data_IF_344402693671
#
_entry.id   IF_344402693671
#
_cell.length_a   1.000
_cell.length_b   1.000
_cell.length_c   1.000
_cell.angle_alpha   90.00
_cell.angle_beta   90.00
_cell.angle_gamma   90.00
#
_symmetry.space_group_name_H-M   'P 1'
#
loop_
_entity.id
_entity.type
_entity.pdbx_description
1 polymer ?
#
# COMPACT_ATOMS: atom_id res chain seq x y z
N UNK A 1 13.07 14.58 -3.71
CA UNK A 1 14.29 14.29 -3.56
C UNK A 1 15.76 14.74 -4.41
N UNK A 2 15.77 14.52 -5.99
CA UNK A 2 16.41 14.83 -6.61
C UNK A 2 16.04 16.12 -7.02
N UNK A 3 14.95 16.65 -6.91
CA UNK A 3 14.85 18.18 -7.41
C UNK A 3 15.13 18.76 -6.90
N UNK A 4 14.73 18.55 -5.50
CA UNK A 4 14.94 19.57 -4.02
C UNK A 4 17.05 19.65 -3.84
N UNK A 5 17.77 19.20 -4.66
CA UNK A 5 19.10 18.61 -4.73
C UNK A 5 19.75 19.90 -6.06
N UNK A 6 18.34 20.59 -6.80
CA UNK A 6 18.63 21.44 -7.74
C UNK A 6 19.36 20.13 -8.98
N UNK A 7 18.98 19.21 -8.67
CA UNK A 7 19.29 18.03 -9.82
C UNK A 7 18.02 17.66 -11.60
N UNK A 8 18.04 17.81 -12.50
CA UNK A 8 17.13 17.70 -13.45
C UNK A 8 16.73 16.41 -14.07
N UNK A 9 15.77 15.89 -13.95
CA UNK A 9 15.02 15.14 -14.43
C UNK A 9 14.52 14.87 -15.12
N UNK A 10 15.03 13.66 -16.15
CA UNK A 10 14.17 13.64 -17.78
C UNK A 10 13.93 11.79 -17.58
N UNK A 11 12.94 11.14 -18.46
CA UNK A 11 13.34 9.84 -18.70
C UNK A 11 12.75 9.40 -18.08
N UNK A 12 11.73 9.19 -17.13
CA UNK A 12 11.28 9.00 -15.82
C UNK A 12 9.72 7.94 -16.39
N UNK A 13 10.16 6.53 -16.61
CA UNK A 13 8.92 5.89 -16.55
C UNK A 13 8.35 5.45 -15.83
N UNK A 14 6.62 5.63 -16.13
CA UNK A 14 5.43 5.70 -15.16
C UNK A 14 5.29 4.65 -14.10
N UNK A 15 4.95 4.98 -12.87
CA UNK A 15 4.58 4.38 -11.84
C UNK A 15 4.00 2.86 -12.26
N UNK A 16 4.50 1.68 -11.78
CA UNK A 16 3.37 0.46 -12.42
C UNK A 16 3.52 -0.20 -13.99
N UNK A 17 4.70 0.60 -14.72
CA UNK A 17 5.19 -0.32 -16.14
C UNK A 17 6.20 -1.35 -15.56
N UNK A 18 6.10 -2.08 -16.63
CA UNK A 18 7.05 -2.94 -16.83
C UNK A 18 8.34 -2.91 -16.87
N UNK A 19 9.43 -2.30 -16.33
CA UNK A 19 10.72 -2.57 -17.01
C UNK A 19 11.40 -3.73 -17.49
N UNK A 20 12.34 -3.56 -18.65
CA UNK A 20 13.06 -4.85 -19.12
C UNK A 20 14.36 -4.53 -18.48
N UNK A 21 15.03 -5.58 -18.28
CA UNK A 21 16.46 -5.53 -18.04
C UNK A 21 17.65 -4.83 -18.88
N UNK A 22 18.36 -3.91 -18.04
CA UNK A 22 18.95 -2.89 -18.57
C UNK A 22 18.35 -1.59 -19.41
N UNK A 23 16.62 -1.53 -19.34
CA UNK A 23 16.29 -0.10 -19.24
C UNK A 23 16.35 0.67 -18.48
N UNK A 24 16.33 1.89 -19.35
CA UNK A 24 16.62 3.15 -18.20
C UNK A 24 15.10 3.53 -17.50
N UNK A 25 15.31 3.45 -16.55
CA UNK A 25 14.26 3.66 -15.35
C UNK A 25 13.43 5.10 -14.99
N UNK A 26 14.68 6.54 -15.37
CA UNK A 26 14.90 7.66 -14.70
C UNK A 26 16.93 8.01 -15.60
N UNK A 27 16.75 9.23 -15.76
CA UNK A 27 17.18 10.02 -15.90
C UNK A 27 17.48 11.22 -15.22
N UNK A 28 19.19 11.76 -14.87
CA UNK A 28 19.31 12.67 -13.74
C UNK A 28 20.36 13.52 -14.21
N UNK A 29 20.70 14.97 -14.63
CA UNK A 29 21.18 15.82 -14.90
C UNK A 29 21.69 16.72 -13.80
N UNK A 30 23.01 16.96 -13.28
CA UNK A 30 23.31 18.19 -12.01
C UNK A 30 24.73 18.04 -12.10
N UNK A 31 24.60 18.99 -11.00
CA UNK A 31 26.34 18.90 -10.42
C UNK A 31 26.48 17.13 -9.59
N UNK A 32 28.08 16.88 -9.97
CA UNK A 32 28.49 15.80 -9.13
C UNK A 32 28.13 14.99 -7.82
N UNK A 33 28.83 16.56 -7.03
CA UNK A 33 28.36 16.57 -5.57
C UNK A 33 26.55 16.23 -5.63
N UNK A 34 26.25 16.63 -5.80
CA UNK A 34 24.39 16.96 -5.86
C UNK A 34 23.70 15.32 -6.58
N UNK A 35 24.41 14.70 -7.30
CA UNK A 35 24.38 13.42 -8.12
C UNK A 35 24.44 12.96 -7.16
N UNK A 36 25.85 12.68 -6.53
CA UNK A 36 26.25 11.63 -5.29
C UNK A 36 26.01 12.02 -4.20
N UNK A 37 25.22 12.99 -3.57
CA UNK A 37 23.96 12.93 -2.30
C UNK A 37 23.05 12.54 -2.73
N UNK A 38 22.46 12.13 -3.81
CA UNK A 38 20.99 11.81 -4.48
C UNK A 38 20.79 10.43 -4.64
N UNK A 39 21.52 9.85 -5.76
CA UNK A 39 21.76 8.66 -6.45
C UNK A 39 21.15 7.53 -5.27
N UNK A 40 22.01 7.21 -4.18
CA UNK A 40 21.84 5.96 -3.17
C UNK A 40 20.21 6.22 -2.66
N UNK A 41 20.11 7.16 -1.88
CA UNK A 41 18.55 7.07 -1.36
C UNK A 41 17.62 6.89 -2.56
N UNK A 42 17.51 7.80 -4.19
CA UNK A 42 16.52 7.15 -5.11
C UNK A 42 16.60 5.58 -5.26
N UNK A 43 18.19 5.29 -5.21
CA UNK A 43 18.18 3.64 -5.82
C UNK A 43 17.61 3.05 -4.62
N UNK A 44 17.61 3.18 -3.41
CA UNK A 44 17.11 2.73 -2.25
C UNK A 44 15.55 2.52 -2.00
N UNK A 45 14.72 3.53 -2.71
CA UNK A 45 13.54 3.34 -2.91
C UNK A 45 13.09 2.84 -3.82
N UNK A 46 13.47 2.93 -4.95
CA UNK A 46 12.94 2.63 -6.40
C UNK A 46 13.20 0.70 -6.43
N UNK A 47 14.24 0.45 -5.75
CA UNK A 47 14.27 -0.88 -5.77
C UNK A 47 13.60 -1.39 -4.51
N UNK A 48 13.10 -1.01 -3.42
CA UNK A 48 12.44 -1.35 -2.49
C UNK A 48 10.77 -1.32 -3.38
N UNK A 49 10.75 -0.25 -3.59
CA UNK A 49 9.07 0.16 -4.39
C UNK A 49 8.74 -1.12 -5.32
N UNK A 50 9.69 -1.18 -6.20
CA UNK A 50 9.70 -2.11 -7.33
C UNK A 50 9.71 -3.53 -6.92
N UNK A 51 10.14 -3.70 -5.84
CA UNK A 51 10.31 -5.21 -5.02
C UNK A 51 9.18 -5.47 -4.80
N UNK A 52 8.39 -4.72 -4.15
CA UNK A 52 6.93 -4.80 -3.37
C UNK A 52 5.80 -5.04 -4.69
N UNK A 53 6.07 -3.99 -5.70
CA UNK A 53 5.29 -3.96 -6.54
C UNK A 53 5.46 -5.09 -7.60
N UNK A 54 6.31 -5.97 -7.67
CA UNK A 54 6.64 -6.98 -8.50
C UNK A 54 6.55 -8.22 -7.70
N UNK A 55 6.00 -8.37 -6.71
CA UNK A 55 5.91 -9.30 -5.76
C UNK A 55 4.20 -9.33 -6.15
N UNK A 56 3.76 -7.88 -5.63
CA UNK A 56 2.54 -8.31 -6.08
C UNK A 56 1.75 -8.50 -6.99
N UNK A 57 2.35 -8.16 -8.04
CA UNK A 57 1.86 -8.19 -9.49
C UNK A 57 2.06 -9.97 -9.66
N UNK A 58 3.04 -10.17 -9.33
CA UNK A 58 2.92 -12.18 -9.80
C UNK A 58 2.53 -12.72 -8.90
N UNK A 59 1.60 -12.16 -7.76
CA UNK A 59 0.82 -12.71 -6.50
C UNK A 59 -0.82 -12.42 -7.58
N UNK A 60 -0.90 -11.49 -8.12
CA UNK A 60 -2.26 -10.92 -8.54
C UNK A 60 -2.41 -11.82 -9.95
N UNK A 61 -0.97 -12.13 -10.60
CA UNK A 61 -1.04 -12.81 -11.83
C UNK A 61 -1.92 -14.21 -11.62
N UNK A 62 -0.90 -15.03 -10.39
CA UNK A 62 -1.58 -16.13 -9.94
C UNK A 62 -3.27 -15.93 -9.80
N UNK A 63 -3.40 -15.30 -8.49
CA UNK A 63 -4.74 -15.25 -8.65
C UNK A 63 -6.07 -15.10 -9.70
N UNK A 64 -5.86 -14.21 -10.50
CA UNK A 64 -6.64 -14.23 -11.80
C UNK A 64 -6.34 -15.45 -12.96
N UNK A 65 -5.45 -16.44 -12.82
CA UNK A 65 -5.67 -17.37 -13.40
C UNK A 65 -6.66 -18.37 -13.05
N UNK A 66 -6.95 -18.16 -11.97
CA UNK A 66 -8.38 -18.53 -10.95
C UNK A 66 -9.91 -18.09 -10.78
N UNK A 67 -9.02 -16.64 -10.61
CA UNK A 67 -10.06 -15.73 -10.41
C UNK A 67 -9.87 -14.23 -10.91
N UNK A 68 -10.75 -14.66 -12.10
CA UNK A 68 -10.36 -13.05 -13.09
C UNK A 68 -10.45 -11.77 -12.19
N UNK A 69 -11.64 -11.71 -11.70
CA UNK A 69 -11.79 -10.35 -10.96
C UNK A 69 -11.31 -10.04 -9.81
N UNK A 70 -10.18 -11.45 -9.32
CA UNK A 70 -9.41 -11.47 -7.38
C UNK A 70 -8.69 -9.99 -7.18
N UNK A 71 -9.04 -9.38 -6.19
CA UNK A 71 -8.14 -8.32 -5.66
C UNK A 71 -7.29 -8.72 -4.57
N UNK A 72 -6.14 -8.35 -4.55
CA UNK A 72 -5.22 -8.69 -3.06
C UNK A 72 -5.51 -6.92 -2.19
N UNK A 73 -5.67 -7.47 -1.31
CA UNK A 73 -6.18 -6.21 -0.12
C UNK A 73 -4.58 -6.37 0.68
N UNK A 74 -3.82 -5.12 0.82
CA UNK A 74 -2.34 -4.97 1.46
C UNK A 74 -3.37 -4.78 3.02
N UNK A 75 -1.89 -4.85 3.61
CA UNK A 75 -2.55 -4.78 5.18
C UNK A 75 -1.91 -3.53 5.81
N UNK A 76 -1.62 -3.35 7.15
CA UNK A 76 -0.60 -2.03 7.50
C UNK A 76 0.95 -2.27 8.22
N UNK A 77 1.17 -3.61 7.67
CA UNK A 77 2.39 -4.27 8.32
C UNK A 77 3.25 -3.86 7.82
N UNK A 78 3.66 -2.31 7.29
CA UNK A 78 4.44 -1.98 6.46
C UNK A 78 5.95 -1.24 7.14
N UNK A 79 7.44 -1.07 6.59
CA UNK A 79 8.03 -0.86 7.63
C UNK A 79 7.84 0.28 8.28
N UNK A 80 8.51 0.60 9.58
CA UNK A 80 8.05 1.57 10.17
C UNK A 80 8.70 3.26 9.11
N UNK A 81 7.95 4.22 9.27
CA UNK A 81 8.08 5.28 8.26
C UNK A 81 7.77 5.13 7.11
N UNK A 82 7.91 4.00 6.69
CA UNK A 82 7.96 3.91 4.91
C UNK A 82 6.60 3.65 4.08
N UNK A 83 4.81 4.13 5.21
CA UNK A 83 3.74 4.07 4.65
C UNK A 83 3.45 4.26 3.33
N UNK A 84 3.73 5.62 3.17
CA UNK A 84 3.42 6.49 1.63
C UNK A 84 3.86 5.54 0.71
N UNK A 85 5.34 5.28 0.85
CA UNK A 85 5.83 4.52 0.07
C UNK A 85 5.27 3.20 -0.57
N UNK A 86 5.10 2.39 0.50
CA UNK A 86 4.07 1.09 0.48
C UNK A 86 3.07 1.16 -0.48
N UNK A 87 2.24 2.14 -0.02
CA UNK A 87 1.00 2.78 -0.36
C UNK A 87 1.19 2.78 -2.13
N UNK A 88 2.34 3.38 -2.43
CA UNK A 88 2.34 3.70 -3.77
C UNK A 88 2.50 2.33 -4.83
N UNK A 89 3.94 1.98 -4.47
CA UNK A 89 4.60 0.16 -4.60
C UNK A 89 3.28 -0.41 -5.00
N UNK A 90 2.22 -0.47 -3.58
CA UNK A 90 0.71 -1.69 -4.24
C UNK A 90 0.10 -1.32 -5.10
N UNK A 91 -0.51 0.54 -4.96
CA UNK A 91 -1.44 0.91 -6.04
C UNK A 91 -0.78 0.71 -7.77
N UNK A 92 0.16 0.91 -7.63
CA UNK A 92 1.60 0.39 -8.84
C UNK A 92 1.05 -0.42 -9.07
N UNK A 93 1.17 -1.40 -8.62
CA UNK A 93 1.37 -2.89 -8.82
C UNK A 93 -0.32 -2.99 -9.32
N UNK A 94 -1.46 -2.60 -8.96
CA UNK A 94 -2.65 -2.73 -8.71
C UNK A 94 -3.48 -3.51 -7.73
N UNK A 95 -2.55 -3.41 -6.84
CA UNK A 95 -3.21 -3.83 -4.92
C UNK A 95 -4.07 -3.34 -4.94
N UNK A 96 -4.97 -3.42 -3.92
CA UNK A 96 -5.42 -2.38 -2.94
C UNK A 96 -5.48 -1.90 -1.19
N UNK A 97 -5.32 -0.86 -1.22
CA UNK A 97 -5.36 -0.38 0.58
C UNK A 97 -6.07 -1.00 0.87
N UNK A 98 -6.37 -2.03 1.98
CA UNK A 98 -7.13 -2.90 3.13
C UNK A 98 -7.90 -1.58 3.98
N UNK A 99 -6.88 -0.65 4.91
CA UNK A 99 -7.28 0.65 5.02
C UNK A 99 -6.46 1.36 5.34
N UNK A 100 -6.63 2.32 5.05
CA UNK A 100 -5.30 3.85 5.30
C UNK A 100 -4.98 4.27 7.22
N UNK A 101 -5.48 3.57 7.65
CA UNK A 101 -5.23 3.79 9.24
C UNK A 101 -5.87 2.60 10.28
N UNK A 102 -5.85 3.70 11.83
CA UNK A 102 -6.64 2.47 12.37
C UNK A 102 -8.41 4.02 12.76
N UNK A 103 -7.91 5.57 11.83
CA UNK A 103 -8.78 6.50 11.56
C UNK A 103 -10.21 6.41 10.91
N UNK A 104 -9.90 4.88 10.18
CA UNK A 104 -11.22 5.15 9.07
C UNK A 104 -11.99 4.78 8.82
N UNK A 105 -11.53 2.88 9.46
CA UNK A 105 -12.31 1.66 10.15
C UNK A 105 -12.23 1.22 11.18
N UNK A 106 -12.83 0.75 11.91
CA UNK A 106 -12.75 -0.01 12.99
C UNK A 106 -12.80 -1.78 12.65
N UNK A 107 -11.18 -2.20 13.11
CA UNK A 107 -11.36 -3.90 13.35
C UNK A 107 -11.50 -4.11 14.89
N UNK A 108 -12.43 -5.00 14.77
CA UNK A 108 -12.38 -6.00 16.14
C UNK A 108 -11.60 -7.27 16.10
N UNK A 109 -10.70 -7.25 16.92
CA UNK A 109 -9.87 -8.36 17.06
C UNK A 109 -9.82 -8.82 18.31
N UNK A 110 -9.68 -10.10 18.34
CA UNK A 110 -9.86 -11.55 19.54
C UNK A 110 -9.10 -10.65 20.51
N UNK A 111 -7.88 -10.11 20.74
CA UNK A 111 -7.54 -9.33 21.63
C UNK A 111 -8.14 -7.83 21.93
N UNK A 112 -9.11 -7.52 21.24
CA UNK A 112 -10.32 -6.39 21.88
C UNK A 112 -11.46 -6.74 23.00
N UNK A 113 -11.76 -7.97 22.14
CA UNK A 113 -12.54 -8.97 23.30
C UNK A 113 -12.47 -9.20 24.33
N UNK A 114 -11.10 -9.68 24.88
CA UNK A 114 -10.70 -10.15 25.64
C UNK A 114 -10.89 -9.44 27.07
N UNK A 115 -11.03 -7.88 26.75
CA UNK A 115 -11.09 -6.87 27.83
C UNK A 115 -12.41 -6.62 27.94
N UNK A 116 -14.00 -7.07 27.19
CA UNK A 116 -14.70 -7.48 27.08
C UNK A 116 -15.33 -8.03 28.44
N UNK A 117 -16.25 -8.10 29.24
CA UNK A 117 -16.57 -8.42 30.59
C UNK A 117 -17.52 -9.98 29.78
N UNK A 118 -18.23 -9.75 28.69
CA UNK A 118 -18.49 -11.15 27.86
C UNK A 118 -18.25 -11.06 26.29
N UNK A 119 -16.82 -11.89 26.38
CA UNK A 119 -15.97 -11.84 25.14
C UNK A 119 -16.41 -12.32 24.29
N UNK A 120 -18.10 -12.99 24.12
CA UNK A 120 -18.34 -13.83 23.09
C UNK A 120 -19.97 -13.23 22.66
N UNK A 121 -20.28 -12.16 23.51
CA UNK A 121 -21.69 -11.42 23.22
C UNK A 121 -21.14 -9.94 21.44
N UNK A 122 -21.16 -11.27 20.74
CA UNK A 122 -20.62 -9.50 19.32
C UNK A 122 -22.01 -8.98 19.25
N UNK A 123 -23.26 -9.20 19.51
CA UNK A 123 -24.24 -7.99 19.42
C UNK A 123 -23.51 -7.22 20.33
N UNK A 124 -23.32 -6.68 21.64
CA UNK A 124 -23.33 -5.63 22.18
C UNK A 124 -22.32 -5.15 21.35
N UNK A 125 -21.00 -5.59 21.54
CA UNK A 125 -19.41 -5.56 21.02
C UNK A 125 -19.99 -4.63 20.01
N UNK A 126 -20.62 -5.00 18.59
CA UNK A 126 -20.72 -4.16 17.30
C UNK A 126 -21.87 -3.19 17.52
N UNK A 127 -23.26 -3.56 18.59
CA UNK A 127 -23.80 -2.58 18.93
C UNK A 127 -22.79 -1.18 19.64
N UNK A 128 -21.95 -1.21 20.57
CA UNK A 128 -21.16 0.08 20.67
C UNK A 128 -20.62 0.53 20.23
N UNK A 129 -19.73 -0.38 19.53
CA UNK A 129 -18.19 -0.02 17.96
C UNK A 129 -19.64 1.16 17.12
N UNK A 130 -20.85 0.95 16.90
CA UNK A 130 -22.00 1.47 16.24
C UNK A 130 -21.87 3.18 16.86
N UNK A 131 -22.32 3.00 18.35
CA UNK A 131 -22.86 4.14 18.92
C UNK A 131 -21.71 4.73 18.78
N UNK A 132 -20.17 4.30 19.04
CA UNK A 132 -19.37 5.86 19.52
C UNK A 132 -18.35 5.97 18.15
N UNK A 133 -18.84 5.87 17.10
CA UNK A 133 -18.29 5.83 15.31
C UNK A 133 -19.30 5.43 14.87
N UNK A 134 -20.08 6.54 14.77
CA UNK A 134 -21.57 6.30 13.87
C UNK A 134 -20.82 7.08 12.45
N UNK A 135 -20.13 7.88 12.74
CA UNK A 135 -19.39 8.02 11.08
C UNK A 135 -18.16 7.02 10.19
N UNK A 136 -18.36 6.20 11.15
CA UNK A 136 -17.57 4.88 10.31
C UNK A 136 -18.59 4.11 9.93
N UNK A 137 -18.98 4.28 8.82
CA UNK A 137 -19.80 3.32 8.37
C UNK A 137 -19.36 2.01 8.02
N UNK A 138 -20.40 0.85 8.35
CA UNK A 138 -20.53 -0.34 8.06
C UNK A 138 -20.15 -0.48 6.20
N UNK A 139 -19.05 -0.45 5.88
CA UNK A 139 -19.14 -1.14 4.60
C UNK A 139 -19.44 -2.30 4.71
N UNK A 140 -21.03 -2.71 4.15
CA UNK A 140 -21.36 -3.77 4.20
C UNK A 140 -21.40 -3.48 2.70
N UNK A 141 -20.34 -4.25 1.92
CA UNK A 141 -20.22 -5.07 0.46
C UNK A 141 -21.80 -5.45 -0.13
N UNK A 142 -22.68 -4.62 -0.07
CA UNK A 142 -23.58 -4.91 -0.75
C UNK A 142 -23.20 -5.22 -2.44
N UNK A 143 -23.13 -6.84 -2.96
CA UNK A 143 -22.32 -6.80 -3.80
C UNK A 143 -21.55 -8.33 -4.40
N UNK A 144 -22.16 -8.97 -3.11
CA UNK A 144 -21.58 -10.47 -3.17
C UNK A 144 -23.29 -11.34 -3.17
N UNK A 145 -24.26 -11.78 -3.62
CA UNK A 145 -25.20 -12.27 -3.74
C UNK A 145 -25.77 -12.53 -5.20
N UNK A 146 -24.89 -13.36 -5.95
CA UNK A 146 -25.11 -14.21 -7.14
C UNK A 146 -23.98 -14.85 -7.21
#
# INVERSE_FOLDING_TARGET
MLTSLGITVSDIMADGERASAGQRIICAHGNAAALHQGWKAVQNVLEWSCGVSGYLESMLSQLRQRYPDGQIACTRKAIPGTRSLATQAILAAGGIIHRGGCAETVLLFANHRRFLTNPNDWTNAVARLRSHAPEKKDRRRSGYAR
#
